data_IF_719784547563
#
_entry.id   IF_719784547563
#
_cell.length_a   1.000
_cell.length_b   1.000
_cell.length_c   1.000
_cell.angle_alpha   90.00
_cell.angle_beta   90.00
_cell.angle_gamma   90.00
#
_symmetry.space_group_name_H-M   'P 1'
#
loop_
_entity.id
_entity.type
_entity.pdbx_description
1 polymer ?
#
# COMPACT_ATOMS: atom_id res chain seq x y z
N UNK A 1 -28.25 3.46 -2.11
CA UNK A 1 -27.56 3.95 -2.65
C UNK A 1 -26.19 3.29 -3.17
N UNK A 2 -26.26 2.51 -4.05
CA UNK A 2 -25.02 1.55 -4.10
C UNK A 2 -23.43 2.25 -4.33
N UNK A 3 -22.71 2.42 -3.63
CA UNK A 3 -21.60 3.26 -3.33
C UNK A 3 -20.75 1.82 -4.74
N UNK A 4 -20.66 2.56 -5.94
CA UNK A 4 -19.41 2.43 -6.70
C UNK A 4 -18.30 2.33 -5.95
N UNK A 5 -17.93 1.68 -5.15
CA UNK A 5 -16.56 1.41 -4.74
C UNK A 5 -15.47 1.14 -5.92
N UNK A 6 -15.14 2.32 -6.64
CA UNK A 6 -13.90 2.43 -7.40
C UNK A 6 -12.93 0.66 -6.37
N UNK A 7 -13.31 -0.13 -7.27
CA UNK A 7 -12.51 -1.53 -6.87
C UNK A 7 -10.66 -0.82 -7.54
N UNK A 8 -10.42 -0.42 -6.75
CA UNK A 8 -8.72 0.16 -6.79
C UNK A 8 -8.24 -1.33 -6.82
N UNK A 9 -7.07 -1.30 -7.76
CA UNK A 9 -6.40 -2.97 -8.09
C UNK A 9 -5.19 -3.20 -6.77
N UNK A 10 -5.02 -1.69 -5.91
CA UNK A 10 -3.67 -2.13 -5.16
C UNK A 10 -4.21 -0.88 -3.81
N UNK A 11 -3.78 -1.24 -2.32
CA UNK A 11 -4.05 -0.80 -1.28
C UNK A 11 -2.50 -1.25 -0.69
N UNK A 12 -2.07 0.64 -0.07
CA UNK A 12 -1.09 0.39 0.18
C UNK A 12 -0.93 1.01 2.13
N UNK A 13 -0.71 -0.02 3.04
CA UNK A 13 -0.62 0.62 4.30
C UNK A 13 0.58 1.00 4.50
N UNK A 14 1.01 2.16 4.74
CA UNK A 14 1.64 2.89 4.90
C UNK A 14 1.68 3.45 6.57
N UNK A 15 3.15 2.76 7.40
CA UNK A 15 3.47 3.30 8.38
C UNK A 15 4.32 4.20 9.19
N UNK A 16 3.99 5.17 9.54
CA UNK A 16 5.33 6.55 9.90
C UNK A 16 5.20 6.32 11.32
N UNK A 17 6.03 6.34 11.56
CA UNK A 17 6.58 6.93 13.31
C UNK A 17 5.89 8.35 13.61
N UNK A 18 5.37 8.29 15.11
CA UNK A 18 5.38 9.37 15.97
C UNK A 18 5.76 9.38 17.21
N UNK A 19 5.52 10.53 18.09
CA UNK A 19 5.98 10.58 19.18
C UNK A 19 5.48 9.79 20.43
N UNK A 20 4.11 9.54 19.68
CA UNK A 20 3.36 8.93 20.67
C UNK A 20 3.01 7.22 19.71
N UNK A 21 3.64 6.86 19.25
CA UNK A 21 3.65 5.78 18.69
C UNK A 21 3.21 5.43 17.05
N UNK A 22 3.81 4.47 16.28
CA UNK A 22 3.28 4.28 14.94
C UNK A 22 1.85 4.66 14.81
N UNK A 23 1.96 5.23 13.64
CA UNK A 23 0.03 5.51 12.80
C UNK A 23 0.70 4.80 11.62
N UNK A 24 -0.51 3.81 10.86
CA UNK A 24 -0.54 3.34 10.01
C UNK A 24 -1.70 4.19 8.94
N UNK A 25 -1.72 4.46 7.83
CA UNK A 25 -2.48 4.97 7.07
C UNK A 25 -2.91 4.33 5.61
N UNK A 26 -4.42 3.95 5.28
CA UNK A 26 -4.27 2.94 3.72
C UNK A 26 -4.71 3.88 2.71
N UNK A 27 -4.33 3.66 1.69
CA UNK A 27 -4.01 4.19 0.57
C UNK A 27 -4.59 2.97 -0.71
N UNK A 28 -5.99 3.27 -1.29
CA UNK A 28 -6.27 2.19 -2.48
C UNK A 28 -6.16 3.03 -3.46
N UNK A 29 -5.45 2.65 -4.68
CA UNK A 29 -4.81 3.21 -5.86
C UNK A 29 -4.96 2.07 -7.07
N UNK A 30 -4.89 2.56 -8.32
CA UNK A 30 -4.81 1.80 -9.31
C UNK A 30 -3.69 0.97 -9.91
N UNK A 31 -2.70 2.05 -9.78
CA UNK A 31 -1.24 1.67 -10.96
C UNK A 31 0.05 1.77 -9.44
N UNK A 32 0.92 0.56 -9.55
CA UNK A 32 2.27 0.62 -8.17
C UNK A 32 2.91 2.17 -8.69
N UNK A 33 3.00 2.71 -9.88
CA UNK A 33 3.48 4.11 -10.03
C UNK A 33 2.53 4.94 -9.43
N UNK A 34 1.51 5.04 -9.22
CA UNK A 34 0.93 6.02 -7.98
C UNK A 34 1.34 6.08 -6.56
N UNK A 35 2.39 5.13 -6.08
CA UNK A 35 2.63 5.28 -4.65
C UNK A 35 3.59 6.24 -4.72
N UNK A 36 4.00 6.51 -6.02
CA UNK A 36 5.18 7.89 -5.62
C UNK A 36 4.46 8.82 -5.03
N UNK A 37 3.15 9.20 -6.06
CA UNK A 37 2.40 10.33 -5.68
C UNK A 37 2.38 10.32 -3.99
N UNK A 38 1.56 9.27 -3.49
CA UNK A 38 0.82 8.85 -2.52
C UNK A 38 2.38 9.45 -1.33
N UNK A 39 3.55 8.90 -1.68
CA UNK A 39 4.73 9.06 -0.86
C UNK A 39 4.99 10.33 -0.69
N UNK A 40 5.07 11.17 -2.02
CA UNK A 40 5.40 12.52 -2.33
C UNK A 40 4.74 13.50 -1.61
N UNK A 41 3.38 13.71 -1.88
CA UNK A 41 2.41 14.62 -0.64
C UNK A 41 2.65 14.12 0.16
N UNK A 42 2.79 12.68 0.77
CA UNK A 42 2.72 12.39 2.31
C UNK A 42 3.55 13.69 3.19
N UNK A 43 3.39 12.91 4.84
CA UNK A 43 4.46 13.43 5.46
C UNK A 43 5.76 13.52 5.07
N UNK A 44 6.84 13.57 5.60
CA UNK A 44 7.89 13.85 5.34
C UNK A 44 8.70 11.99 5.09
N UNK A 45 9.45 11.49 4.05
CA UNK A 45 9.75 10.45 3.77
C UNK A 45 10.49 10.05 4.85
N UNK A 46 11.17 10.60 5.75
CA UNK A 46 11.74 9.94 7.04
C UNK A 46 11.18 9.33 8.03
N UNK A 47 9.95 10.12 7.92
CA UNK A 47 8.83 9.80 8.90
C UNK A 47 8.05 8.50 8.33
N UNK A 48 8.52 7.71 7.25
CA UNK A 48 8.27 6.49 7.01
C UNK A 48 8.79 5.38 7.38
N UNK A 49 8.26 4.15 8.59
CA UNK A 49 8.33 3.20 9.06
C UNK A 49 8.34 2.22 7.88
N UNK A 50 7.25 1.95 7.48
CA UNK A 50 7.40 0.69 6.28
C UNK A 50 6.27 1.12 5.45
N UNK A 51 5.96 0.35 4.21
CA UNK A 51 5.03 0.28 3.17
C UNK A 51 5.11 -1.02 2.96
N UNK A 52 3.49 -1.25 3.29
CA UNK A 52 3.18 -2.55 2.36
C UNK A 52 2.47 -2.60 1.35
N UNK A 53 2.33 -3.19 0.89
CA UNK A 53 1.38 -3.03 -0.82
C UNK A 53 0.90 -4.47 -0.62
N UNK A 54 -0.90 -4.61 -0.56
CA UNK A 54 -1.27 -5.62 -1.11
C UNK A 54 -2.57 -5.44 -2.58
N UNK A 55 -2.58 -6.77 -3.26
CA UNK A 55 -3.86 -6.44 -4.27
C UNK A 55 -5.32 -6.52 -3.50
N UNK A 56 -5.95 -6.12 -4.38
CA UNK A 56 -7.58 -5.85 -3.27
C UNK A 56 -7.68 -6.88 -3.84
N UNK A 57 -7.35 -8.17 -4.45
CA UNK A 57 -7.67 -9.81 -4.59
C UNK A 57 -7.43 -10.53 -3.53
N UNK A 58 -7.71 -11.95 -4.05
CA UNK A 58 -7.29 -13.35 -3.11
C UNK A 58 -5.90 -13.62 -4.20
N UNK A 59 -5.25 -12.98 -3.55
CA UNK A 59 -3.65 -13.61 -4.12
C UNK A 59 -2.55 -14.24 -3.14
N UNK A 60 -2.62 -15.41 -2.71
CA UNK A 60 -1.92 -15.97 -2.01
C UNK A 60 -0.08 -15.19 -1.63
N UNK A 61 0.59 -14.80 -0.89
CA UNK A 61 2.03 -14.71 -0.93
C UNK A 61 2.41 -15.71 -1.27
N UNK A 62 3.61 -15.67 -2.23
CA UNK A 62 4.13 -16.31 -2.83
C UNK A 62 5.98 -15.86 -2.86
N UNK A 63 7.05 -16.96 -2.56
CA UNK A 63 8.50 -16.56 -2.33
C UNK A 63 8.58 -16.69 -3.71
N UNK A 64 10.10 -15.55 -4.15
CA UNK A 64 10.50 -15.57 -5.53
C UNK A 64 10.48 -16.95 -6.02
N UNK A 65 11.20 -17.65 -5.41
CA UNK A 65 11.73 -18.98 -6.04
C UNK A 65 10.29 -19.80 -7.06
N UNK A 66 9.17 -19.50 -5.99
CA UNK A 66 7.87 -19.92 -6.59
C UNK A 66 7.21 -19.25 -7.75
N UNK A 67 7.29 -18.30 -7.57
CA UNK A 67 7.29 -17.13 -8.91
C UNK A 67 7.75 -17.61 -10.27
N UNK A 68 9.56 -17.64 -10.08
CA UNK A 68 10.16 -18.28 -11.29
C UNK A 68 9.69 -19.35 -11.59
N UNK A 69 9.12 -20.30 -11.13
CA UNK A 69 8.39 -21.62 -11.29
C UNK A 69 6.97 -21.78 -12.53
N UNK A 70 6.34 -20.83 -12.44
CA UNK A 70 5.38 -20.87 -12.49
C UNK A 70 5.19 -20.12 -14.09
#
# INVERSE_FOLDING_TARGET
MTDIETLHRWTAHITYRRDAGDETRQHSFEEIEQLHDIVERGPNFYAIKSIVIVPNGRCEPMTIEQAERA
#
